data_IF_724645635192
#
_entry.id   IF_724645635192
#
_cell.length_a   1.000
_cell.length_b   1.000
_cell.length_c   1.000
_cell.angle_alpha   90.00
_cell.angle_beta   90.00
_cell.angle_gamma   90.00
#
_symmetry.space_group_name_H-M   'P 1'
#
loop_
_entity.id
_entity.type
_entity.pdbx_description
1 polymer ?
#
# COMPACT_ATOMS: atom_id res chain seq x y z
N UNK A 1 28.32 -21.98 -52.81
CA UNK A 1 27.10 -22.71 -52.69
C UNK A 1 26.22 -22.27 -51.38
N UNK A 2 24.83 -22.51 -51.69
CA UNK A 2 23.51 -22.69 -51.17
C UNK A 2 23.64 -21.39 -49.60
N UNK A 3 23.05 -21.09 -49.74
CA UNK A 3 21.75 -20.34 -49.62
C UNK A 3 20.90 -20.97 -49.65
N UNK A 4 19.99 -20.91 -48.33
CA UNK A 4 19.21 -21.27 -47.94
C UNK A 4 17.92 -20.09 -47.01
N UNK A 5 17.42 -19.19 -47.45
CA UNK A 5 16.51 -18.49 -46.78
C UNK A 5 15.32 -19.27 -46.04
N UNK A 6 15.02 -19.16 -44.85
CA UNK A 6 13.54 -19.66 -43.95
C UNK A 6 12.59 -18.00 -43.66
N UNK A 7 11.97 -17.90 -44.59
CA UNK A 7 10.74 -16.81 -43.90
C UNK A 7 9.86 -17.41 -42.70
N UNK A 8 9.85 -16.58 -41.64
CA UNK A 8 8.86 -17.11 -40.92
C UNK A 8 7.51 -16.26 -40.58
N UNK A 9 6.48 -16.47 -41.45
CA UNK A 9 5.03 -16.31 -41.19
C UNK A 9 4.65 -15.29 -40.02
N UNK A 10 4.99 -14.29 -39.93
CA UNK A 10 3.64 -13.24 -39.14
C UNK A 10 1.97 -13.93 -38.72
N UNK A 11 1.62 -14.07 -38.03
CA UNK A 11 0.15 -14.34 -37.48
C UNK A 11 -0.19 -13.28 -36.49
N UNK A 12 -1.13 -12.51 -37.19
CA UNK A 12 -2.06 -11.62 -36.45
C UNK A 12 -3.35 -12.43 -36.33
N UNK A 13 -3.77 -12.58 -34.97
CA UNK A 13 -4.75 -12.87 -34.63
C UNK A 13 -5.54 -11.84 -33.78
N UNK A 14 -6.19 -11.04 -34.15
CA UNK A 14 -7.20 -10.41 -34.16
C UNK A 14 -8.42 -10.40 -33.04
N UNK A 15 -8.58 -10.44 -31.85
CA UNK A 15 -9.81 -10.51 -31.15
C UNK A 15 -10.51 -9.25 -30.84
N UNK A 16 -12.08 -9.01 -31.33
CA UNK A 16 -12.55 -8.47 -30.79
C UNK A 16 -13.71 -8.51 -29.65
N UNK A 17 -13.85 -7.85 -28.84
CA UNK A 17 -14.38 -8.13 -27.74
C UNK A 17 -15.63 -7.52 -27.75
N UNK A 18 -17.34 -8.15 -27.56
CA UNK A 18 -18.50 -6.97 -27.87
C UNK A 18 -17.84 -6.22 -26.82
N UNK A 19 -19.29 -5.06 -26.53
CA UNK A 19 -19.87 -4.80 -25.07
C UNK A 19 -20.71 -4.60 -25.53
N UNK A 20 -21.14 -5.23 -23.71
CA UNK A 20 -22.39 -5.25 -23.46
C UNK A 20 -22.92 -4.20 -22.28
N UNK A 21 -23.39 -3.41 -22.25
CA UNK A 21 -24.24 -2.33 -21.40
C UNK A 21 -25.49 -3.09 -20.96
N UNK A 22 -25.58 -3.63 -19.52
CA UNK A 22 -26.70 -3.26 -19.12
C UNK A 22 -26.75 -2.69 -17.73
N UNK A 23 -27.69 -1.82 -17.63
CA UNK A 23 -27.53 -1.23 -16.29
C UNK A 23 -28.25 -1.57 -15.20
N UNK A 24 -28.80 -1.66 -13.71
CA UNK A 24 -29.42 -1.83 -12.82
C UNK A 24 -28.90 -0.71 -12.15
N UNK A 25 -30.43 -0.10 -11.97
CA UNK A 25 -30.35 1.04 -10.39
C UNK A 25 -30.91 -0.07 -9.31
N UNK A 26 -30.36 0.37 -7.93
CA UNK A 26 -31.23 -0.05 -6.75
C UNK A 26 -30.75 0.93 -5.84
N UNK A 27 -31.59 1.50 -5.33
CA UNK A 27 -32.13 2.21 -4.23
C UNK A 27 -31.27 1.97 -2.92
N UNK A 28 -30.87 3.20 -2.29
CA UNK A 28 -30.83 3.14 -0.95
C UNK A 28 -31.71 2.68 0.02
N UNK A 29 -31.15 1.51 1.07
CA UNK A 29 -30.86 1.44 2.40
C UNK A 29 -30.51 1.65 2.93
N UNK A 30 -30.87 2.67 3.87
CA UNK A 30 -30.27 3.40 5.17
C UNK A 30 -30.89 2.29 6.36
N UNK A 31 -29.39 1.41 6.56
CA UNK A 31 -30.14 0.71 8.14
C UNK A 31 -28.58 0.90 9.14
N UNK A 32 -29.29 1.77 9.86
CA UNK A 32 -28.28 1.99 10.97
C UNK A 32 -28.16 0.44 11.80
N UNK A 33 -26.80 0.64 11.68
CA UNK A 33 -26.09 -0.66 12.49
C UNK A 33 -25.27 -0.07 13.67
N UNK A 34 -25.32 0.25 14.88
CA UNK A 34 -25.18 0.06 16.04
C UNK A 34 -24.18 -0.64 15.93
N UNK A 35 -22.91 -0.79 16.10
CA UNK A 35 -21.78 -1.90 16.18
C UNK A 35 -21.08 -1.50 17.08
N UNK A 36 -21.42 -2.31 18.21
CA UNK A 36 -21.24 -1.82 19.97
C UNK A 36 -19.36 -2.41 19.45
N UNK A 37 -18.69 -1.22 19.56
CA UNK A 37 -17.38 -1.24 19.65
C UNK A 37 -16.63 -1.70 21.23
N UNK A 38 -16.27 -2.97 20.52
CA UNK A 38 -15.10 -3.69 21.42
C UNK A 38 -13.87 -2.76 21.40
N UNK A 39 -13.66 -2.14 22.21
CA UNK A 39 -12.21 -1.25 22.02
C UNK A 39 -11.61 -2.38 22.10
N UNK A 40 -10.96 -2.92 20.74
CA UNK A 40 -9.32 -3.40 20.31
C UNK A 40 -8.47 -2.71 21.43
N UNK A 41 -8.30 -2.92 22.35
CA UNK A 41 -6.58 -2.68 23.11
C UNK A 41 -5.25 -2.53 21.71
N UNK A 42 -5.07 -1.62 21.44
CA UNK A 42 -3.93 -1.22 20.63
C UNK A 42 -2.80 -0.77 21.33
N UNK A 43 -1.95 -1.22 21.29
CA UNK A 43 -0.37 -0.90 21.82
C UNK A 43 -0.02 0.18 20.61
N UNK A 44 0.54 1.84 20.99
CA UNK A 44 0.83 2.80 20.18
C UNK A 44 2.16 3.15 20.55
N UNK A 45 2.88 2.66 19.52
CA UNK A 45 4.63 2.48 19.42
C UNK A 45 4.95 4.65 18.82
N UNK A 46 5.80 5.31 19.58
CA UNK A 46 6.44 6.48 18.95
C UNK A 46 7.66 5.92 17.86
N UNK A 47 8.03 6.54 16.89
CA UNK A 47 9.11 5.98 16.23
C UNK A 47 9.67 7.28 15.94
N UNK A 48 10.80 7.77 16.69
CA UNK A 48 11.68 9.07 15.80
C UNK A 48 12.52 8.48 15.14
N UNK A 49 12.17 9.34 13.84
CA UNK A 49 12.65 9.33 12.21
C UNK A 49 13.23 10.75 12.01
N UNK A 50 14.29 10.35 11.31
CA UNK A 50 14.78 12.15 10.18
C UNK A 50 13.87 12.99 9.93
N UNK A 51 12.69 12.68 9.62
CA UNK A 51 11.92 13.16 9.31
C UNK A 51 10.48 13.76 10.24
N UNK A 52 10.43 12.92 11.16
CA UNK A 52 9.88 13.29 12.54
C UNK A 52 9.45 12.32 13.55
N UNK A 53 8.68 12.68 14.27
CA UNK A 53 7.96 11.43 14.83
C UNK A 53 6.88 11.10 14.41
N UNK A 54 6.94 9.56 14.04
CA UNK A 54 5.22 8.66 13.60
C UNK A 54 5.24 8.15 14.52
N UNK A 55 3.81 8.01 14.61
CA UNK A 55 2.92 7.35 15.79
C UNK A 55 2.33 6.06 14.97
N UNK A 56 3.08 5.03 15.45
CA UNK A 56 2.49 3.70 15.15
C UNK A 56 1.20 2.62 15.65
N UNK A 57 0.16 2.51 15.45
CA UNK A 57 -0.64 1.91 15.79
C UNK A 57 -0.53 0.00 15.84
N UNK A 58 -0.56 -0.19 16.81
CA UNK A 58 -0.19 -2.26 16.56
C UNK A 58 -1.58 -2.80 16.89
N UNK A 59 -2.26 -2.91 16.04
CA UNK A 59 -3.88 -3.97 16.61
C UNK A 59 -3.19 -5.11 17.32
N UNK A 60 -4.15 -5.13 18.49
CA UNK A 60 -4.47 -6.87 19.12
C UNK A 60 -4.09 -7.95 17.78
N UNK A 61 -4.47 -8.23 17.23
CA UNK A 61 -4.15 -9.10 15.67
C UNK A 61 -3.08 -9.32 15.40
N UNK A 62 -2.33 -7.95 15.57
CA UNK A 62 -0.97 -8.55 15.24
C UNK A 62 -0.28 -8.96 16.17
N UNK A 63 -0.40 -8.42 17.55
CA UNK A 63 0.12 -9.02 18.59
C UNK A 63 0.22 -10.79 18.56
N UNK A 64 -1.32 -11.10 17.93
CA UNK A 64 -1.48 -12.66 17.93
C UNK A 64 -0.61 -13.49 17.33
N UNK A 65 -0.16 -12.64 15.86
CA UNK A 65 1.02 -13.04 15.04
C UNK A 65 1.95 -13.84 14.77
N UNK A 66 2.82 -14.84 14.87
CA UNK A 66 3.54 -15.19 14.63
C UNK A 66 5.33 -14.19 15.24
N UNK A 67 5.79 -14.32 15.70
CA UNK A 67 7.41 -13.19 16.14
C UNK A 67 7.43 -12.82 15.08
N UNK A 68 7.95 -13.62 13.81
CA UNK A 68 8.54 -12.83 12.32
C UNK A 68 7.46 -12.08 11.45
N UNK A 69 6.02 -12.66 11.84
CA UNK A 69 5.22 -11.65 11.02
C UNK A 69 5.15 -10.29 11.79
N UNK A 70 5.13 -10.11 13.46
CA UNK A 70 5.17 -8.99 13.51
C UNK A 70 5.80 -8.02 13.63
N UNK A 71 7.27 -8.48 13.51
CA UNK A 71 8.54 -7.65 12.85
C UNK A 71 8.68 -7.32 11.42
N UNK A 72 7.94 -7.96 10.38
CA UNK A 72 7.57 -7.63 9.62
C UNK A 72 6.51 -6.88 9.42
N UNK A 73 5.05 -6.40 10.13
CA UNK A 73 4.41 -5.92 9.81
C UNK A 73 5.01 -4.37 10.76
N UNK A 74 5.36 -4.36 12.02
CA UNK A 74 6.57 -3.59 12.16
C UNK A 74 7.07 -2.52 11.19
N UNK A 75 7.97 -3.16 10.52
CA UNK A 75 8.94 -2.72 9.80
C UNK A 75 7.63 -1.89 8.48
N UNK A 76 6.85 -2.22 8.07
CA UNK A 76 6.25 -1.70 7.26
C UNK A 76 5.17 -0.30 7.97
N UNK A 77 4.52 -0.91 9.09
CA UNK A 77 3.61 0.41 9.45
C UNK A 77 5.09 1.52 9.72
N UNK A 78 5.97 1.25 10.20
CA UNK A 78 7.12 2.27 10.64
C UNK A 78 7.23 2.88 9.13
N UNK A 79 7.66 2.39 8.31
CA UNK A 79 8.09 3.27 6.67
C UNK A 79 6.54 3.42 6.18
N UNK A 80 5.78 2.87 6.21
CA UNK A 80 4.46 3.83 5.69
C UNK A 80 4.29 5.02 6.89
N UNK A 81 3.87 5.26 8.05
CA UNK A 81 3.94 6.30 8.60
C UNK A 81 5.55 7.27 8.43
N UNK A 82 6.53 6.72 8.63
CA UNK A 82 7.41 7.39 7.91
C UNK A 82 7.26 8.63 6.27
N UNK A 83 6.69 7.47 5.51
CA UNK A 83 6.31 8.30 4.06
C UNK A 83 5.14 9.18 4.43
N UNK A 84 4.12 9.22 5.13
CA UNK A 84 3.39 9.53 5.45
C UNK A 84 3.89 11.34 6.16
N UNK A 85 4.45 11.04 6.74
CA UNK A 85 5.24 12.25 7.67
C UNK A 85 6.29 12.88 6.39
N UNK A 86 7.02 11.98 5.75
CA UNK A 86 7.29 12.65 4.54
C UNK A 86 6.78 13.38 3.67
N UNK A 87 5.64 12.82 3.31
CA UNK A 87 4.38 13.30 2.20
C UNK A 87 4.18 14.39 2.54
N UNK A 88 3.87 14.34 3.87
CA UNK A 88 3.18 15.89 4.53
C UNK A 88 3.77 17.29 4.31
N UNK A 89 5.86 17.06 4.20
CA UNK A 89 6.61 17.99 3.98
C UNK A 89 7.14 18.40 2.65
N UNK A 90 6.61 17.05 1.43
CA UNK A 90 6.22 17.04 -0.13
C UNK A 90 5.10 18.27 -0.25
N UNK A 91 3.97 17.34 0.42
CA UNK A 91 2.85 18.60 0.00
C UNK A 91 2.66 20.07 0.51
N UNK A 92 3.62 20.62 1.76
CA UNK A 92 3.10 21.67 2.37
C UNK A 92 4.44 22.43 1.44
N UNK A 93 5.05 21.98 0.13
CA UNK A 93 5.99 22.79 -0.46
C UNK A 93 5.42 24.04 -1.26
N UNK A 94 5.34 25.23 -1.05
CA UNK A 94 5.13 26.41 -2.11
C UNK A 94 6.08 26.65 -3.17
N UNK A 95 7.31 26.16 -3.27
CA UNK A 95 7.69 26.29 -4.33
C UNK A 95 8.54 25.07 -4.96
N UNK A 96 9.29 24.71 -6.44
CA UNK A 96 10.04 23.84 -7.02
C UNK A 96 11.03 23.78 -6.00
N UNK A 97 11.77 24.40 -5.83
CA UNK A 97 13.12 24.35 -4.32
C UNK A 97 13.01 23.35 -3.32
N UNK A 98 11.84 23.47 -2.63
CA UNK A 98 11.38 23.35 -1.25
C UNK A 98 11.06 22.06 -2.12
N UNK A 99 10.21 21.61 -3.12
CA UNK A 99 9.99 20.32 -3.53
C UNK A 99 10.91 19.48 -3.99
N UNK A 100 12.13 19.87 -4.60
CA UNK A 100 13.44 19.35 -4.77
C UNK A 100 13.53 19.15 -3.47
N UNK A 101 13.73 19.49 -2.33
CA UNK A 101 15.06 19.23 -1.12
C UNK A 101 13.93 17.90 -0.36
N UNK A 102 12.63 18.08 -0.59
CA UNK A 102 11.68 17.45 0.09
C UNK A 102 11.75 15.57 -0.21
N UNK A 103 11.60 15.65 -1.81
CA UNK A 103 11.11 14.52 -2.69
C UNK A 103 12.14 13.50 -2.57
N UNK A 104 13.31 14.09 -2.67
CA UNK A 104 14.28 12.73 -2.44
C UNK A 104 13.98 11.54 -1.26
N UNK A 105 13.76 12.38 -0.41
CA UNK A 105 13.61 11.46 1.23
C UNK A 105 12.73 10.51 0.76
N UNK A 106 11.71 10.50 0.63
CA UNK A 106 9.98 10.02 0.52
C UNK A 106 9.95 9.35 -0.76
N UNK A 107 11.01 9.27 -1.84
CA UNK A 107 10.89 8.38 -2.77
C UNK A 107 11.96 7.24 -2.59
N UNK A 108 12.66 7.62 -1.21
CA UNK A 108 13.82 6.04 -0.78
C UNK A 108 13.15 5.89 0.54
N UNK A 109 11.90 6.13 1.17
CA UNK A 109 11.10 5.79 1.74
C UNK A 109 9.72 4.33 1.42
N UNK A 110 9.42 5.22 0.38
CA UNK A 110 8.58 4.60 -0.15
C UNK A 110 9.41 3.51 -1.81
N UNK A 111 10.61 3.70 -1.80
CA UNK A 111 11.26 2.60 -2.43
C UNK A 111 11.57 1.25 -1.19
N UNK A 112 11.94 1.58 0.14
CA UNK A 112 12.57 0.68 0.98
C UNK A 112 11.18 -0.20 1.47
N UNK A 113 9.71 0.49 2.21
CA UNK A 113 8.36 -0.03 2.01
C UNK A 113 8.03 -0.59 1.18
N UNK A 114 8.41 -0.67 0.06
CA UNK A 114 7.95 -1.36 -1.50
C UNK A 114 8.41 -3.09 -0.97
N UNK A 115 9.89 -3.35 -0.65
CA UNK A 115 10.27 -4.10 -0.48
C UNK A 115 10.08 -4.67 0.59
N UNK A 116 9.76 -4.38 1.78
CA UNK A 116 9.15 -4.80 2.68
C UNK A 116 8.05 -5.53 2.85
N UNK A 117 6.99 -5.18 1.69
CA UNK A 117 5.75 -5.35 1.20
C UNK A 117 5.79 -6.88 0.95
N UNK A 118 6.66 -6.66 -0.12
CA UNK A 118 6.88 -8.64 -0.58
C UNK A 118 7.85 -9.42 0.13
N UNK A 119 8.38 -9.26 1.67
CA UNK A 119 8.30 -10.29 2.55
C UNK A 119 7.45 -10.54 3.76
N UNK A 120 6.48 -8.80 3.92
CA UNK A 120 5.38 -9.57 4.74
C UNK A 120 4.74 -10.24 4.02
N UNK A 121 4.05 -10.24 2.55
CA UNK A 121 3.70 -11.27 1.84
C UNK A 121 3.78 -12.72 2.30
N UNK A 122 5.15 -13.12 2.49
CA UNK A 122 5.47 -14.59 2.77
C UNK A 122 5.56 -14.54 4.08
N UNK A 123 5.46 -13.53 4.66
CA UNK A 123 5.34 -13.91 6.25
C UNK A 123 3.93 -14.29 6.87
N UNK A 124 2.69 -13.64 5.90
CA UNK A 124 1.12 -14.30 5.91
C UNK A 124 1.33 -15.31 5.29
N UNK A 125 1.29 -15.84 3.69
CA UNK A 125 1.46 -17.27 4.14
C UNK A 125 2.04 -18.19 4.47
N UNK A 126 3.40 -17.73 5.38
CA UNK A 126 3.69 -18.65 6.60
C UNK A 126 2.23 -18.28 7.91
N UNK A 127 2.14 -17.00 8.21
CA UNK A 127 0.78 -17.54 9.19
C UNK A 127 -0.36 -18.22 8.70
N UNK A 128 -0.77 -17.88 7.47
CA UNK A 128 -1.86 -18.93 6.70
C UNK A 128 -1.55 -19.79 6.95
N UNK A 129 -0.59 -20.91 6.21
CA UNK A 129 -0.10 -22.14 6.60
C UNK A 129 -0.09 -22.92 8.40
N UNK A 130 0.37 -22.23 9.25
CA UNK A 130 0.55 -22.41 11.05
C UNK A 130 -0.44 -22.46 11.70
N UNK A 131 -1.49 -21.59 11.47
CA UNK A 131 -2.48 -20.96 12.30
C UNK A 131 -3.83 -21.94 12.21
N UNK A 132 -4.23 -22.49 13.60
CA UNK A 132 -5.51 -22.98 13.43
C UNK A 132 -6.68 -22.05 13.22
N UNK A 133 -6.63 -20.69 13.49
CA UNK A 133 -7.85 -19.63 13.40
C UNK A 133 -7.51 -18.87 12.22
N UNK A 134 -8.66 -19.04 11.18
CA UNK A 134 -8.40 -18.65 10.34
C UNK A 134 -9.01 -16.83 9.85
N UNK A 135 -9.20 -16.55 11.17
CA UNK A 135 -10.22 -15.83 11.59
C UNK A 135 -8.85 -14.29 11.69
N UNK A 136 -7.85 -14.95 12.74
CA UNK A 136 -6.61 -14.33 13.02
C UNK A 136 -5.96 -13.99 11.41
N UNK A 137 -6.04 -15.05 10.72
CA UNK A 137 -5.08 -14.81 9.78
C UNK A 137 -5.52 -13.41 8.73
N UNK A 138 -6.96 -13.63 8.22
CA UNK A 138 -7.61 -12.38 7.98
C UNK A 138 -7.63 -11.22 8.45
N UNK A 139 -7.74 -11.06 9.77
CA UNK A 139 -7.76 -9.72 10.45
C UNK A 139 -6.15 -9.28 10.45
N UNK A 140 -5.10 -10.17 10.81
CA UNK A 140 -3.56 -9.71 10.54
C UNK A 140 -3.67 -9.00 8.85
N UNK A 141 -3.74 -9.91 7.70
CA UNK A 141 -4.09 -9.42 6.17
C UNK A 141 -4.58 -8.28 5.77
N UNK A 142 -5.79 -7.59 6.92
CA UNK A 142 -6.52 -6.38 6.71
C UNK A 142 -5.83 -5.43 6.86
N UNK A 143 -5.23 -5.55 8.27
CA UNK A 143 -4.25 -4.71 9.22
C UNK A 143 -3.03 -4.64 8.09
N UNK A 144 -2.35 -5.26 7.61
CA UNK A 144 -1.35 -5.12 6.42
C UNK A 144 -2.15 -4.29 5.70
N UNK A 145 -3.16 -4.67 4.43
CA UNK A 145 -3.41 -3.91 3.73
C UNK A 145 -3.70 -2.52 4.24
N UNK A 146 -4.39 -2.30 5.26
CA UNK A 146 -4.79 -1.15 5.56
C UNK A 146 -3.24 0.16 5.52
N UNK A 147 -2.34 -0.57 5.55
CA UNK A 147 -0.77 0.53 5.96
C UNK A 147 -0.25 0.45 4.20
N UNK A 148 -0.59 -0.47 3.73
CA UNK A 148 -0.35 -0.57 1.95
C UNK A 148 -0.60 0.65 1.65
N UNK A 149 -2.56 0.50 1.76
CA UNK A 149 -3.61 1.37 1.12
C UNK A 149 -3.12 2.94 1.75
N UNK A 150 -2.91 3.05 2.74
CA UNK A 150 -2.72 4.41 3.27
C UNK A 150 -1.06 5.11 2.53
N UNK A 151 0.07 3.94 2.29
CA UNK A 151 1.21 4.58 1.69
C UNK A 151 0.84 4.45 0.21
N UNK A 152 0.00 3.88 -0.61
CA UNK A 152 -0.57 4.09 -1.65
C UNK A 152 -1.01 5.49 -1.78
N UNK A 153 -1.78 6.13 -1.10
CA UNK A 153 -2.72 7.16 -0.88
C UNK A 153 -1.61 8.20 -0.76
N UNK A 154 -0.37 8.01 0.33
CA UNK A 154 0.17 9.60 0.18
C UNK A 154 1.32 9.19 -0.83
N UNK A 155 1.58 8.38 -1.69
CA UNK A 155 2.18 8.27 -3.13
C UNK A 155 1.33 9.13 -3.89
N UNK A 156 -0.16 8.91 -4.36
CA UNK A 156 -0.86 9.69 -5.00
C UNK A 156 -0.69 10.44 -4.80
N UNK A 157 -0.72 11.61 -3.83
CA UNK A 157 -0.86 12.93 -3.06
C UNK A 157 0.27 13.89 -3.99
N UNK A 158 1.31 12.96 -3.56
CA UNK A 158 2.85 13.08 -3.90
C UNK A 158 2.85 13.60 -5.26
N UNK A 159 2.63 12.20 -5.93
CA UNK A 159 2.22 12.70 -7.67
C UNK A 159 1.46 13.46 -7.74
N UNK A 160 0.34 14.06 -7.48
CA UNK A 160 -0.29 14.89 -7.81
C UNK A 160 0.25 16.53 -7.31
N UNK A 161 0.89 16.35 -6.18
CA UNK A 161 1.57 17.81 -6.11
C UNK A 161 3.00 17.94 -7.00
N UNK A 162 3.14 16.91 -7.29
CA UNK A 162 4.57 16.83 -8.24
C UNK A 162 4.17 17.70 -9.66
N UNK A 163 2.95 17.65 -10.21
CA UNK A 163 2.29 17.24 -11.19
C UNK A 163 1.74 18.98 -11.05
N UNK A 164 1.08 19.80 -10.42
CA UNK A 164 0.49 20.68 -10.00
C UNK A 164 1.83 21.95 -10.20
N UNK A 165 3.40 21.47 -9.75
CA UNK A 165 4.54 22.24 -10.25
C UNK A 165 5.02 22.39 -11.32
N UNK A 166 4.80 21.46 -12.13
CA UNK A 166 5.24 20.69 -13.49
C UNK A 166 4.58 20.76 -14.70
N UNK A 167 3.18 21.22 -14.27
CA UNK A 167 2.04 21.33 -15.49
C UNK A 167 1.53 20.05 -15.96
N UNK A 168 1.89 19.04 -15.88
CA UNK A 168 1.57 17.52 -16.35
C UNK A 168 0.86 17.12 -15.79
N UNK A 169 -0.81 17.53 -16.43
CA UNK A 169 -2.26 17.26 -16.51
C UNK A 169 -2.29 15.78 -16.55
#
# INVERSE_FOLDING_TARGET
MAEEETEATASEEETEASASEEGTEATASEENAESSGEEASSDTEVVEGKFGKAEIVIPETVQKAPEESQKHYHSIANKGETLKVASEKVLGANSKDELKEHLPAAIVVKKNLRKDVDTLYNSYKEFKNSSESPDEVEQFKEACNDVIRNAQKAHGEIKEKINSFYGKS
#
